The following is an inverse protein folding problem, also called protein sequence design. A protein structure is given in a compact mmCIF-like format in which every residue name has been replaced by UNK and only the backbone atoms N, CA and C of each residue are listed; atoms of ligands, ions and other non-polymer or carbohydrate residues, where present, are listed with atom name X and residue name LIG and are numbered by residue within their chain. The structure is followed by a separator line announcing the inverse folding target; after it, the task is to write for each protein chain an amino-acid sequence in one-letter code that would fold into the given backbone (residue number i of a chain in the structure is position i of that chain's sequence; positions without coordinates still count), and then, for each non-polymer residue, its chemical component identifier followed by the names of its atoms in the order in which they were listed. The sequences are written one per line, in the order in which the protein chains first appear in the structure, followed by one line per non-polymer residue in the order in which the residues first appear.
data_IF_527936567429
#
_entry.id   IF_527936567429
#
_cell.length_a   1.000
_cell.length_b   1.000
_cell.length_c   1.000
_cell.angle_alpha   90.00
_cell.angle_beta   90.00
_cell.angle_gamma   90.00
#
_symmetry.space_group_name_H-M   'P 1'
#
loop_
_entity.id
_entity.type
_entity.pdbx_description
1 polymer ?
#
# COMPACT_ATOMS: atom_id res chain seq x y z
N UNK A 1 -22.94 12.22 4.15
CA UNK A 1 -22.42 12.12 3.34
C UNK A 1 -22.70 13.76 2.14
N UNK A 2 -21.64 14.96 1.60
CA UNK A 2 -21.95 15.89 1.36
C UNK A 2 -22.01 15.61 -0.48
N UNK A 3 -22.82 14.95 -1.08
CA UNK A 3 -22.91 14.66 -2.12
C UNK A 3 -23.34 15.57 -2.99
N UNK A 4 -23.30 15.75 -4.24
CA UNK A 4 -24.32 16.49 -5.03
C UNK A 4 -24.56 15.91 -6.50
N UNK A 5 -26.11 16.41 -6.86
CA UNK A 5 -26.59 15.74 -7.75
C UNK A 5 -27.32 16.71 -8.68
N UNK A 6 -27.60 16.78 -9.99
CA UNK A 6 -27.96 17.78 -10.82
C UNK A 6 -29.57 16.53 -11.22
N UNK A 7 -30.96 16.76 -11.01
CA UNK A 7 -32.03 16.08 -11.11
C UNK A 7 -32.64 16.36 -12.34
N UNK A 8 -32.18 17.25 -13.71
CA UNK A 8 -32.46 17.60 -14.54
C UNK A 8 -31.99 16.52 -15.92
N UNK A 9 -30.96 17.03 -15.00
CA UNK A 9 -29.81 15.39 -16.21
C UNK A 9 -29.28 14.45 -15.45
N UNK A 10 -29.43 14.01 -14.20
CA UNK A 10 -29.84 12.55 -13.54
C UNK A 10 -27.76 12.59 -13.34
N UNK A 11 -26.78 13.13 -13.58
CA UNK A 11 -25.90 14.07 -13.22
C UNK A 11 -25.20 13.90 -11.53
N UNK A 12 -24.18 13.42 -11.24
CA UNK A 12 -24.34 13.36 -9.58
C UNK A 12 -22.33 13.05 -9.34
N UNK A 13 -21.90 13.96 -8.45
CA UNK A 13 -20.59 13.57 -7.80
C UNK A 13 -20.54 13.30 -6.46
N UNK A 14 -19.60 13.04 -5.88
CA UNK A 14 -19.11 12.47 -4.89
C UNK A 14 -19.06 13.40 -3.60
N UNK A 15 -18.72 14.92 -4.25
CA UNK A 15 -18.40 15.86 -3.18
C UNK A 15 -18.22 17.29 -3.75
N UNK A 16 -18.45 18.40 -3.01
CA UNK A 16 -18.40 19.97 -3.80
C UNK A 16 -17.36 20.28 -4.37
N UNK A 17 -15.63 19.41 -4.20
CA UNK A 17 -14.56 19.62 -4.63
C UNK A 17 -15.06 19.15 -6.71
N UNK A 18 -15.81 18.02 -6.12
CA UNK A 18 -16.29 17.08 -7.91
C UNK A 18 -17.49 17.94 -8.76
N UNK A 19 -18.02 18.24 -7.52
CA UNK A 19 -18.98 19.83 -8.53
C UNK A 19 -18.37 20.76 -9.23
N UNK A 20 -17.46 21.31 -8.43
CA UNK A 20 -16.69 22.64 -8.91
C UNK A 20 -15.54 21.97 -9.99
N UNK A 21 -15.03 21.18 -10.04
CA UNK A 21 -14.67 20.13 -11.17
C UNK A 21 -15.41 19.97 -12.30
N UNK A 22 -16.54 20.00 -11.91
CA UNK A 22 -17.72 19.48 -12.96
C UNK A 22 -17.98 20.31 -13.70
N UNK A 23 -18.41 21.71 -13.06
CA UNK A 23 -18.34 22.67 -14.10
C UNK A 23 -17.59 23.64 -14.23
N UNK A 24 -16.25 23.65 -13.51
CA UNK A 24 -15.30 24.49 -14.60
C UNK A 24 -14.29 23.52 -15.28
N UNK A 25 -14.15 22.16 -14.86
CA UNK A 25 -13.15 21.46 -14.88
C UNK A 25 -11.73 21.86 -14.39
N UNK A 26 -10.45 21.02 -14.87
CA UNK A 26 -9.31 21.35 -14.54
C UNK A 26 -9.12 20.40 -13.26
N UNK A 27 -7.81 20.74 -12.45
CA UNK A 27 -7.50 19.55 -11.53
C UNK A 27 -8.38 19.89 -10.38
N UNK A 28 -8.08 18.80 -9.33
CA UNK A 28 -8.56 18.85 -7.97
C UNK A 28 -8.17 20.19 -7.05
N UNK A 29 -7.16 20.70 -7.18
CA UNK A 29 -6.10 21.56 -6.83
C UNK A 29 -6.76 23.01 -6.81
N UNK A 30 -7.02 22.77 -8.27
CA UNK A 30 -7.77 24.08 -9.03
C UNK A 30 -9.24 24.46 -8.78
N UNK A 31 -10.38 23.21 -8.63
CA UNK A 31 -11.59 23.09 -8.00
C UNK A 31 -11.28 23.41 -6.56
N UNK A 32 -10.44 23.05 -5.73
CA UNK A 32 -10.16 23.34 -4.20
C UNK A 32 -10.03 25.15 -3.87
N UNK A 33 -9.04 25.70 -5.09
CA UNK A 33 -8.95 27.05 -4.39
C UNK A 33 -9.78 27.75 -5.24
N UNK A 34 -11.18 27.41 -6.20
CA UNK A 34 -11.77 28.13 -6.63
C UNK A 34 -12.59 28.25 -5.51
N UNK A 35 -13.23 26.95 -4.99
CA UNK A 35 -13.94 26.95 -3.66
C UNK A 35 -13.57 27.33 -2.51
N UNK A 36 -12.42 27.59 -2.31
CA UNK A 36 -12.21 28.61 -0.84
C UNK A 36 -11.78 29.79 -1.29
N UNK A 37 -12.01 30.34 -2.28
CA UNK A 37 -12.44 31.76 -2.78
C UNK A 37 -13.20 32.03 -2.55
N UNK A 38 -14.36 31.23 -3.03
CA UNK A 38 -16.07 31.15 -2.70
C UNK A 38 -15.94 31.58 -1.54
N UNK A 39 -16.16 30.58 -0.63
CA UNK A 39 -16.78 30.36 0.67
C UNK A 39 -15.28 31.52 1.50
N UNK A 40 -14.89 32.04 1.33
CA UNK A 40 -13.60 33.03 2.00
C UNK A 40 -12.95 32.26 2.90
N UNK A 41 -12.76 30.98 2.64
CA UNK A 41 -11.72 30.19 3.67
C UNK A 41 -10.39 30.47 3.02
N UNK A 42 -9.39 31.23 4.03
CA UNK A 42 -8.32 30.94 3.78
C UNK A 42 -7.64 29.91 3.87
N UNK A 43 -6.61 29.61 3.37
CA UNK A 43 -5.78 27.52 3.95
C UNK A 43 -4.76 28.32 5.40
N UNK A 44 -5.36 29.01 5.74
CA UNK A 44 -4.63 29.35 7.29
C UNK A 44 -4.97 28.64 8.24
N UNK A 45 -4.18 28.05 8.74
CA UNK A 45 -4.98 27.60 9.93
C UNK A 45 -6.14 26.72 10.39
N UNK A 46 -6.61 25.61 9.43
CA UNK A 46 -7.23 24.50 9.95
C UNK A 46 -6.65 23.28 11.18
N UNK A 47 -6.65 24.12 12.15
CA UNK A 47 -6.04 23.39 13.79
C UNK A 47 -6.49 21.91 13.66
N UNK A 48 -5.70 21.51 12.64
CA UNK A 48 -6.36 20.08 12.64
C UNK A 48 -6.55 19.50 14.16
N UNK A 49 -7.52 19.43 14.54
CA UNK A 49 -7.98 18.62 16.15
C UNK A 49 -7.14 17.30 15.47
N UNK A 50 -6.24 16.82 16.11
CA UNK A 50 -5.56 15.58 16.33
C UNK A 50 -6.25 14.79 16.77
N UNK A 51 -7.01 14.18 16.31
CA UNK A 51 -7.94 12.72 16.59
C UNK A 51 -6.49 11.85 17.24
N UNK A 52 -7.04 11.48 18.24
CA UNK A 52 -5.69 11.15 19.19
C UNK A 52 -4.99 9.86 18.31
N UNK A 53 -3.92 9.53 17.78
CA UNK A 53 -3.11 9.39 17.32
C UNK A 53 -3.45 7.60 17.73
N UNK A 54 -4.29 7.12 16.76
CA UNK A 54 -4.14 5.48 17.39
C UNK A 54 -3.01 4.76 17.22
N UNK A 55 -2.62 4.44 18.44
CA UNK A 55 -1.24 3.99 18.95
C UNK A 55 -0.46 3.38 17.93
N UNK A 56 0.34 3.57 17.28
CA UNK A 56 0.76 3.21 16.15
C UNK A 56 1.40 1.72 15.87
N UNK A 57 0.56 0.68 14.80
CA UNK A 57 1.07 -0.59 14.96
C UNK A 57 2.43 -0.91 15.32
N UNK A 58 2.70 -2.00 15.90
CA UNK A 58 4.03 -2.06 16.20
C UNK A 58 4.72 -2.82 14.99
N UNK A 59 6.38 -1.90 14.93
CA UNK A 59 6.66 -2.25 13.52
C UNK A 59 7.33 -3.30 13.56
N UNK A 60 7.75 -4.20 12.16
CA UNK A 60 7.96 -5.60 11.88
C UNK A 60 9.19 -5.02 11.47
N UNK A 61 10.49 -5.54 11.92
CA UNK A 61 11.91 -5.89 11.93
C UNK A 61 12.53 -6.94 10.99
N UNK A 62 12.68 -6.74 10.21
CA UNK A 62 13.43 -7.88 9.19
C UNK A 62 14.49 -8.78 9.75
N UNK A 63 14.86 -9.83 9.81
CA UNK A 63 15.95 -10.50 10.88
C UNK A 63 16.42 -11.06 9.70
N UNK A 64 18.07 -10.89 9.56
CA UNK A 64 19.01 -11.17 8.68
C UNK A 64 20.16 -11.29 9.61
N UNK A 65 20.41 -13.02 9.09
CA UNK A 65 19.98 -14.06 8.07
C UNK A 65 18.54 -14.49 8.31
N UNK A 66 17.52 -14.88 7.85
CA UNK A 66 16.51 -15.75 8.58
C UNK A 66 17.13 -17.51 8.69
N UNK A 67 16.63 -17.55 9.89
CA UNK A 67 17.35 -19.13 10.38
C UNK A 67 16.73 -19.83 9.96
N UNK A 68 17.38 -21.13 9.91
CA UNK A 68 17.03 -22.21 8.97
C UNK A 68 15.73 -22.80 9.58
N UNK A 69 15.28 -22.61 10.69
CA UNK A 69 14.22 -23.20 11.30
C UNK A 69 13.04 -22.45 10.89
N UNK A 70 13.04 -21.50 10.98
CA UNK A 70 12.29 -20.33 10.07
C UNK A 70 11.54 -20.49 8.62
N UNK A 71 12.91 -20.99 8.15
CA UNK A 71 12.71 -21.05 6.33
C UNK A 71 12.77 -22.61 6.54
N UNK A 72 12.42 -23.62 6.97
CA UNK A 72 11.68 -24.95 6.68
C UNK A 72 10.32 -24.43 7.10
N UNK A 73 9.58 -23.23 7.26
CA UNK A 73 8.20 -23.35 7.75
C UNK A 73 8.09 -22.52 7.08
N UNK A 74 8.44 -22.18 5.83
CA UNK A 74 8.45 -20.72 4.10
C UNK A 74 6.74 -20.95 4.14
N UNK A 75 6.09 -20.30 4.21
CA UNK A 75 5.23 -19.62 3.40
C UNK A 75 5.05 -20.70 1.87
N UNK A 76 4.40 -21.65 1.67
CA UNK A 76 4.75 -22.55 0.18
C UNK A 76 3.50 -21.76 -0.67
N UNK A 77 2.59 -20.48 -0.43
CA UNK A 77 1.32 -19.75 -0.71
C UNK A 77 1.10 -18.51 -0.27
N UNK A 78 0.51 -17.79 -1.30
CA UNK A 78 -0.07 -16.38 -0.54
C UNK A 78 -1.23 -16.29 -0.98
N UNK A 79 -2.06 -15.51 0.45
CA UNK A 79 -3.51 -15.85 0.98
C UNK A 79 -4.31 -14.83 -0.47
N UNK A 80 -3.31 -14.53 -1.20
CA UNK A 80 -4.49 -13.39 -2.00
C UNK A 80 -3.98 -13.95 -3.51
N UNK A 81 -2.87 -14.53 -3.86
CA UNK A 81 -2.08 -14.96 -4.83
C UNK A 81 -1.93 -16.53 -5.14
N UNK A 82 -2.83 -17.84 -4.31
CA UNK A 82 -2.28 -18.91 -4.01
C UNK A 82 -0.80 -19.29 -4.51
N UNK A 83 -0.30 -20.46 -5.32
CA UNK A 83 0.58 -20.59 -5.55
C UNK A 83 1.70 -19.89 -6.29
N UNK A 84 3.06 -19.34 -5.99
CA UNK A 84 3.61 -18.95 -7.02
C UNK A 84 3.95 -19.50 -8.23
N UNK A 85 4.31 -18.90 -9.22
CA UNK A 85 4.93 -19.54 -10.55
C UNK A 85 6.51 -19.48 -10.11
N UNK A 86 7.18 -18.53 -9.41
CA UNK A 86 8.43 -18.80 -9.02
C UNK A 86 8.97 -18.50 -8.01
N UNK A 87 9.72 -18.30 -7.41
CA UNK A 87 10.50 -18.19 -5.77
C UNK A 87 11.75 -18.52 -6.17
N UNK A 88 12.74 -16.84 -5.83
CA UNK A 88 13.55 -17.23 -5.75
C UNK A 88 14.23 -17.03 -4.26
N UNK A 89 15.25 -17.31 -3.58
CA UNK A 89 15.80 -17.05 -1.86
C UNK A 89 17.50 -16.44 -2.10
N UNK A 90 17.02 -14.42 -1.98
CA UNK A 90 18.36 -13.94 -1.92
C UNK A 90 19.27 -14.29 -0.58
N UNK A 91 20.24 -14.45 -0.78
CA UNK A 91 21.68 -14.82 0.11
C UNK A 91 22.44 -13.85 0.43
N UNK A 92 22.82 -13.44 1.02
CA UNK A 92 24.03 -12.65 1.99
C UNK A 92 25.69 -12.77 1.00
N UNK A 93 26.18 -12.38 1.58
CA UNK A 93 27.89 -12.79 0.94
C UNK A 93 28.56 -14.02 1.71
N UNK A 94 27.65 -14.47 2.73
CA UNK A 94 28.32 -15.72 3.23
C UNK A 94 27.20 -17.19 2.73
N UNK A 95 26.86 -16.68 1.66
CA UNK A 95 25.35 -17.72 0.87
C UNK A 95 24.41 -18.00 2.46
N UNK A 96 24.31 -17.09 3.05
CA UNK A 96 22.81 -17.32 3.83
C UNK A 96 21.43 -16.39 3.57
N UNK A 97 20.12 -17.55 3.43
CA UNK A 97 18.83 -16.91 3.04
C UNK A 97 18.70 -15.45 3.51
N UNK A 98 18.44 -14.51 3.17
CA UNK A 98 17.88 -13.20 4.06
C UNK A 98 16.36 -12.76 3.09
N UNK A 99 15.95 -13.41 2.05
CA UNK A 99 14.98 -13.12 1.72
C UNK A 99 14.36 -13.79 0.94
N UNK A 100 12.77 -14.11 0.69
CA UNK A 100 12.37 -14.96 -0.57
C UNK A 100 11.58 -14.19 -1.09
N UNK A 101 11.23 -14.16 -2.37
CA UNK A 101 11.18 -13.35 -3.36
C UNK A 101 10.02 -13.89 -4.59
N UNK A 102 8.65 -14.20 -4.18
CA UNK A 102 7.52 -14.66 -4.80
C UNK A 102 6.82 -14.02 -5.88
N UNK A 103 6.81 -14.66 -7.36
CA UNK A 103 6.52 -14.09 -8.40
C UNK A 103 5.11 -15.28 -8.60
N UNK A 104 3.81 -14.20 -8.72
CA UNK A 104 2.60 -14.43 -9.22
C UNK A 104 2.30 -14.00 -11.04
N UNK A 105 2.22 -15.29 -11.86
CA UNK A 105 1.48 -14.94 -13.46
C UNK A 105 0.04 -14.69 -12.74
N UNK A 106 -0.31 -14.29 -13.24
CA UNK A 106 -1.65 -13.70 -12.49
C UNK A 106 -2.98 -13.94 -14.04
N UNK A 107 -3.81 -14.31 -14.19
CA UNK A 107 -4.56 -13.99 -15.49
C UNK A 107 -4.54 -12.66 -16.38
N UNK A 108 -4.76 -12.98 -17.25
CA UNK A 108 -4.94 -11.11 -18.17
C UNK A 108 -5.80 -9.95 -17.68
N UNK A 109 -5.11 -9.10 -17.33
CA UNK A 109 -6.34 -7.71 -17.28
C UNK A 109 -7.38 -7.87 -18.10
N UNK A 110 -8.21 -7.25 -18.33
CA UNK A 110 -9.42 -6.67 -18.83
C UNK A 110 -8.79 -6.26 -20.49
N UNK A 111 -7.52 -6.09 -21.08
CA UNK A 111 -7.43 -5.57 -21.52
C UNK A 111 -6.47 -6.97 -22.57
N UNK A 112 -6.37 -7.94 -21.89
CA UNK A 112 -5.77 -9.18 -22.51
C UNK A 112 -4.42 -9.02 -22.22
N UNK A 113 -3.82 -8.30 -21.18
CA UNK A 113 -2.18 -7.82 -21.08
C UNK A 113 -2.02 -8.88 -19.70
N UNK A 114 -0.74 -10.00 -20.03
CA UNK A 114 -0.45 -10.79 -19.01
C UNK A 114 -0.10 -10.03 -17.58
N UNK A 115 -0.99 -9.84 -16.72
CA UNK A 115 -0.32 -9.49 -15.08
C UNK A 115 0.54 -10.44 -14.82
N UNK A 116 1.99 -9.96 -13.74
CA UNK A 116 2.53 -10.58 -12.94
C UNK A 116 2.27 -9.50 -11.85
N UNK A 117 2.90 -10.33 -10.14
CA UNK A 117 2.43 -9.52 -9.15
C UNK A 117 4.03 -10.33 -8.37
N UNK A 118 4.87 -9.43 -7.67
CA UNK A 118 6.18 -9.58 -6.81
C UNK A 118 5.82 -9.77 -5.12
N UNK A 119 5.70 -10.82 -4.73
CA UNK A 119 5.40 -10.53 -3.27
C UNK A 119 6.84 -11.24 -2.41
N UNK A 120 7.57 -9.69 -2.33
CA UNK A 120 8.82 -10.11 -1.05
C UNK A 120 8.16 -10.66 0.81
N UNK A 121 8.90 -11.89 0.71
CA UNK A 121 8.85 -12.23 1.63
C UNK A 121 9.79 -12.64 2.65
N UNK A 122 10.17 -11.43 3.99
CA UNK A 122 11.02 -11.75 5.47
C UNK A 122 10.27 -12.47 6.67
N UNK A 123 11.72 -12.63 7.27
CA UNK A 123 11.53 -13.63 8.50
C UNK A 123 11.22 -12.23 9.82
N UNK A 124 10.42 -12.00 10.02
CA UNK A 124 10.42 -10.62 10.88
C UNK A 124 10.18 -10.51 12.60
N UNK A 125 10.30 -9.56 13.59
CA UNK A 125 10.41 -9.72 14.88
C UNK A 125 9.49 -8.13 15.16
N UNK A 126 8.43 -8.07 15.71
CA UNK A 126 7.67 -7.23 16.05
C UNK A 126 8.64 -6.62 16.78
N UNK A 127 8.25 -4.83 17.04
CA UNK A 127 8.99 -4.19 17.60
C UNK A 127 8.60 -4.11 19.50
N UNK A 128 7.41 -4.28 19.85
CA UNK A 128 6.45 -4.59 21.08
C UNK A 128 7.22 -5.84 21.72
N UNK A 129 7.89 -7.33 21.49
CA UNK A 129 8.15 -8.48 21.85
C UNK A 129 9.06 -9.21 21.07
N UNK A 130 9.52 -10.59 21.47
CA UNK A 130 10.33 -12.05 21.45
C UNK A 130 8.97 -12.72 20.31
N UNK A 131 7.94 -12.24 19.41
CA UNK A 131 7.34 -12.65 18.20
C UNK A 131 8.31 -12.70 17.12
N UNK A 132 8.52 -13.88 16.44
CA UNK A 132 8.64 -13.42 15.41
C UNK A 132 7.89 -14.22 14.30
N UNK A 133 7.53 -13.79 13.08
CA UNK A 133 7.12 -14.04 11.78
C UNK A 133 7.30 -13.82 10.20
N UNK A 134 6.82 -14.57 9.16
CA UNK A 134 6.62 -14.33 8.08
C UNK A 134 6.00 -12.98 7.66
N UNK A 135 6.32 -12.24 6.81
CA UNK A 135 5.80 -10.98 7.07
C UNK A 135 6.07 -10.84 5.05
N UNK A 136 4.79 -10.48 4.68
CA UNK A 136 5.00 -10.37 2.77
C UNK A 136 5.01 -8.75 2.82
N UNK A 137 6.88 -8.42 3.23
CA UNK A 137 7.52 -7.59 2.70
C UNK A 137 8.90 -7.49 3.22
N UNK A 138 9.33 -6.36 1.78
CA UNK A 138 11.36 -6.06 1.80
C UNK A 138 11.44 -5.99 2.37
N UNK A 139 12.99 -5.94 2.38
CA UNK A 139 14.25 -5.39 3.02
C UNK A 139 13.92 -4.16 2.95
N UNK A 140 14.35 -3.52 3.94
CA UNK A 140 14.85 -2.20 3.77
C UNK A 140 16.08 -1.61 3.49
N UNK A 141 15.89 0.03 2.50
CA UNK A 141 16.74 -0.06 1.74
C UNK A 141 18.32 0.32 2.39
N UNK A 142 19.16 -0.14 1.64
CA UNK A 142 19.94 -0.69 0.28
C UNK A 142 19.39 -2.22 0.64
N UNK A 143 18.57 -2.75 -1.06
CA UNK A 143 18.18 -4.12 -1.36
C UNK A 143 19.64 -4.67 -1.72
N UNK A 144 19.84 -6.30 -1.34
CA UNK A 144 20.82 -6.61 -1.63
C UNK A 144 20.23 -7.07 -3.83
N UNK A 145 21.00 -6.73 -4.28
CA UNK A 145 20.82 -7.49 -5.90
C UNK A 145 21.42 -8.37 -6.04
#
# INVERSE_FOLDING_TARGET
KGTWADFATGDKGGDLIDLVRYIDGGTDVDACKKLAGLLNVSAGSANAKNAPAKPAAPEWIAIQPIPAEAMNKCPAKHRQHGVPSKVWIYRDAQGRPVMALYRFDLGPDEDGKPRKVFAPLTWCKRSDGQTTQWRWQGLPQPRPL
#
